data_IF_686723618644
#
_entry.id   IF_686723618644
#
_cell.length_a   1.000
_cell.length_b   1.000
_cell.length_c   1.000
_cell.angle_alpha   90.00
_cell.angle_beta   90.00
_cell.angle_gamma   90.00
#
_symmetry.space_group_name_H-M   'P 1'
#
loop_
_entity.id
_entity.type
_entity.pdbx_description
1 polymer ?
#
# COMPACT_ATOMS: atom_id res chain seq x y z
N UNK A 1 -30.40 28.14 2.32
CA UNK A 1 -29.68 27.18 2.92
C UNK A 1 -27.99 27.00 2.48
N UNK A 2 -27.23 27.66 3.41
CA UNK A 2 -25.91 27.63 2.95
C UNK A 2 -25.47 25.91 2.62
N UNK A 3 -24.71 25.90 1.84
CA UNK A 3 -24.01 24.55 1.76
C UNK A 3 -22.83 24.89 2.35
N UNK A 4 -22.63 24.72 3.58
CA UNK A 4 -21.35 24.45 4.00
C UNK A 4 -20.46 23.66 3.30
N UNK A 5 -19.31 24.24 2.88
CA UNK A 5 -18.07 23.73 2.03
C UNK A 5 -17.37 22.50 3.10
N UNK A 6 -17.30 21.76 3.36
CA UNK A 6 -16.90 20.56 4.18
C UNK A 6 -15.61 20.57 3.80
N UNK A 7 -14.51 20.96 5.28
CA UNK A 7 -13.64 21.35 4.75
C UNK A 7 -12.82 20.10 3.79
N UNK A 8 -12.10 20.35 2.99
CA UNK A 8 -11.52 18.91 2.19
C UNK A 8 -10.45 18.76 3.51
N UNK A 9 -10.46 16.86 4.06
CA UNK A 9 -10.11 16.25 4.86
C UNK A 9 -8.60 15.97 4.31
N UNK A 10 -7.53 16.26 5.13
CA UNK A 10 -6.16 16.07 4.73
C UNK A 10 -5.83 14.66 4.67
N UNK A 11 -5.08 14.14 3.37
CA UNK A 11 -4.69 12.93 2.66
C UNK A 11 -4.01 12.08 4.11
N UNK A 12 -3.56 11.08 4.04
CA UNK A 12 -2.78 10.50 5.20
C UNK A 12 -1.53 10.48 4.52
N UNK A 13 -0.53 10.72 4.48
CA UNK A 13 1.19 10.77 3.85
C UNK A 13 1.89 9.48 4.27
N UNK A 14 2.39 8.38 4.41
CA UNK A 14 3.16 7.95 5.10
C UNK A 14 3.81 6.91 4.00
N UNK A 15 4.67 5.49 4.22
CA UNK A 15 5.81 5.43 3.21
C UNK A 15 5.10 3.70 3.43
N UNK A 16 5.17 3.10 1.92
CA UNK A 16 5.56 1.57 2.29
C UNK A 16 7.35 1.34 1.97
N UNK A 17 7.17 0.28 3.31
CA UNK A 17 9.19 0.50 3.54
C UNK A 17 9.86 -0.46 2.83
N UNK A 18 9.36 -1.09 1.61
CA UNK A 18 10.10 -1.66 0.36
C UNK A 18 10.89 -0.41 0.06
N UNK A 19 10.65 0.82 0.12
CA UNK A 19 11.40 2.15 -0.60
C UNK A 19 12.41 2.13 0.32
N UNK A 20 12.46 1.44 1.33
CA UNK A 20 13.79 1.57 2.14
C UNK A 20 14.44 -0.01 2.38
N UNK A 21 14.50 -1.06 0.94
CA UNK A 21 14.97 -2.30 1.48
C UNK A 21 16.06 -2.22 1.08
N UNK A 22 17.19 -1.35 1.09
CA UNK A 22 18.61 -1.60 1.31
C UNK A 22 18.99 -1.13 2.77
N UNK A 23 18.20 -0.65 3.64
CA UNK A 23 18.88 0.08 4.85
C UNK A 23 18.69 -0.70 5.72
N UNK A 24 18.78 -0.70 6.79
CA UNK A 24 18.66 -1.48 8.09
C UNK A 24 17.12 -0.65 8.74
N UNK A 25 16.65 -1.68 9.39
CA UNK A 25 15.40 -1.22 10.27
C UNK A 25 15.43 0.16 11.00
N UNK A 26 16.73 0.46 11.47
CA UNK A 26 16.99 1.30 12.16
C UNK A 26 17.42 2.93 11.60
N UNK A 27 18.21 2.65 10.88
CA UNK A 27 18.52 3.77 9.45
C UNK A 27 17.09 3.94 8.72
N UNK A 28 15.98 2.98 8.59
CA UNK A 28 14.69 3.41 8.03
C UNK A 28 14.17 4.28 9.35
N UNK A 29 13.97 3.86 10.05
CA UNK A 29 13.10 4.69 11.38
C UNK A 29 13.79 5.95 11.69
N UNK A 30 15.04 6.36 11.46
CA UNK A 30 15.74 7.46 11.47
C UNK A 30 15.56 8.53 10.63
N UNK A 31 15.56 7.64 9.38
CA UNK A 31 14.61 8.98 7.96
C UNK A 31 13.29 9.18 7.89
N UNK A 32 12.72 7.76 8.58
CA UNK A 32 10.93 8.18 9.03
C UNK A 32 10.85 9.25 9.87
N UNK A 33 11.48 9.49 10.80
CA UNK A 33 11.74 9.99 12.23
C UNK A 33 12.01 11.72 12.04
N UNK A 34 13.01 11.92 10.95
CA UNK A 34 13.28 12.96 10.07
C UNK A 34 12.10 13.79 9.37
N UNK A 35 11.61 12.67 8.88
CA UNK A 35 10.45 13.20 7.72
C UNK A 35 9.26 13.15 8.37
N UNK A 36 9.33 13.11 9.71
CA UNK A 36 8.04 12.77 10.42
C UNK A 36 6.52 12.34 9.88
N UNK A 37 7.29 10.84 9.18
CA UNK A 37 6.53 9.74 9.05
C UNK A 37 5.72 9.43 9.83
N UNK A 38 4.56 8.99 10.23
CA UNK A 38 4.16 8.22 11.76
C UNK A 38 3.35 6.97 11.81
N UNK A 39 3.28 6.63 10.11
CA UNK A 39 2.48 5.99 9.65
C UNK A 39 2.93 4.82 8.50
N UNK A 40 3.28 3.68 8.32
CA UNK A 40 3.82 3.00 7.62
C UNK A 40 3.26 1.52 6.81
N UNK A 41 2.98 1.41 5.58
CA UNK A 41 3.11 -0.09 5.33
C UNK A 41 4.59 -1.03 5.45
N UNK A 42 4.53 -2.51 6.45
CA UNK A 42 5.47 -2.98 6.40
C UNK A 42 5.55 -3.82 5.41
N UNK A 43 6.36 -3.79 4.00
CA UNK A 43 6.57 -4.14 2.89
C UNK A 43 7.66 -4.73 2.35
N UNK A 44 9.02 -4.99 3.35
CA UNK A 44 9.86 -5.50 3.42
C UNK A 44 10.11 -6.54 2.84
N UNK A 45 11.03 -6.82 2.14
CA UNK A 45 11.76 -8.53 1.93
C UNK A 45 11.64 -9.46 2.63
N UNK A 46 12.30 -8.93 3.83
CA UNK A 46 12.43 -10.03 4.77
C UNK A 46 11.10 -10.09 5.90
N UNK A 47 10.10 -9.63 5.34
CA UNK A 47 8.66 -9.96 6.54
C UNK A 47 7.84 -10.53 5.34
N UNK A 48 8.07 -10.67 4.15
CA UNK A 48 7.14 -10.82 3.25
C UNK A 48 6.83 -12.77 3.30
N UNK A 49 5.87 -13.19 3.10
CA UNK A 49 5.52 -14.77 2.70
C UNK A 49 6.63 -15.78 2.27
N UNK A 50 7.10 -15.17 1.00
CA UNK A 50 8.20 -15.88 0.45
C UNK A 50 9.47 -16.24 1.36
N UNK A 51 9.79 -15.44 2.29
CA UNK A 51 10.66 -15.92 3.17
C UNK A 51 10.30 -15.34 4.62
N UNK A 52 9.01 -16.20 5.29
CA UNK A 52 8.45 -15.55 6.22
C UNK A 52 9.28 -14.95 7.86
N UNK A 53 9.49 -14.02 7.80
CA UNK A 53 9.69 -13.06 9.17
C UNK A 53 9.69 -14.55 10.72
N UNK A 54 10.67 -14.19 11.93
CA UNK A 54 10.33 -14.99 12.92
C UNK A 54 9.06 -14.28 13.66
N UNK A 55 8.57 -14.55 14.64
CA UNK A 55 7.59 -13.61 15.73
C UNK A 55 8.62 -13.05 16.08
N UNK A 56 9.76 -13.51 16.68
CA UNK A 56 10.82 -12.07 17.22
C UNK A 56 11.31 -10.94 16.55
N UNK A 57 11.64 -11.69 15.27
CA UNK A 57 11.96 -10.11 14.37
C UNK A 57 10.45 -9.57 13.92
N UNK A 58 9.18 -9.58 14.07
CA UNK A 58 8.37 -9.18 13.93
C UNK A 58 7.68 -8.28 15.40
N UNK A 59 8.28 -8.63 16.46
CA UNK A 59 8.05 -8.11 17.90
C UNK A 59 9.25 -6.97 18.24
N UNK A 60 10.47 -7.07 17.38
CA UNK A 60 11.69 -6.22 17.70
C UNK A 60 10.96 -5.49 16.52
N UNK A 61 10.98 -5.62 15.28
CA UNK A 61 10.53 -4.61 14.55
C UNK A 61 9.21 -3.33 15.08
N UNK A 62 8.37 -3.79 15.82
CA UNK A 62 7.30 -3.50 16.09
C UNK A 62 7.55 -2.42 17.38
N UNK A 63 8.43 -3.21 18.40
CA UNK A 63 8.97 -2.38 19.50
C UNK A 63 10.25 -1.11 19.24
N UNK A 64 10.61 -1.28 17.86
CA UNK A 64 11.20 0.20 17.25
C UNK A 64 10.75 0.98 17.09
N UNK A 65 9.44 0.23 16.32
CA UNK A 65 8.33 1.29 15.72
C UNK A 65 7.77 2.20 16.91
N UNK A 66 7.24 1.37 17.71
CA UNK A 66 5.99 1.84 18.70
C UNK A 66 7.11 2.92 19.60
N UNK A 67 8.34 2.84 19.79
CA UNK A 67 9.61 4.05 20.70
C UNK A 67 9.43 5.51 19.47
N UNK A 68 9.71 5.07 18.54
CA UNK A 68 9.87 6.17 17.74
C UNK A 68 8.54 6.68 17.42
N UNK A 69 7.48 6.35 18.07
CA UNK A 69 6.47 6.88 17.23
C UNK A 69 5.43 6.48 15.96
N UNK A 70 6.11 5.48 15.35
CA UNK A 70 5.39 5.04 14.32
C UNK A 70 4.52 3.69 14.25
N UNK A 71 3.51 4.00 14.05
CA UNK A 71 2.46 2.65 13.53
C UNK A 71 2.51 1.90 12.17
N UNK A 72 2.60 0.21 12.34
CA UNK A 72 2.34 0.20 11.17
C UNK A 72 0.70 -0.94 11.01
N UNK A 73 0.35 -0.16 10.10
CA UNK A 73 -0.96 0.43 9.46
C UNK A 73 -1.54 -0.93 8.51
N UNK A 74 -0.32 -1.16 7.73
CA UNK A 74 -1.05 -2.50 6.74
C UNK A 74 0.56 -2.74 6.63
N UNK A 75 0.37 -4.09 6.79
CA UNK A 75 0.98 -5.40 6.57
C UNK A 75 1.16 -6.23 4.98
N UNK A 76 2.22 -5.63 3.86
CA UNK A 76 2.37 -6.23 2.60
C UNK A 76 3.07 -7.62 2.39
N UNK A 77 1.99 -8.95 2.87
CA UNK A 77 2.18 -10.18 2.45
C UNK A 77 2.93 -11.12 1.43
N UNK A 78 2.86 -10.21 0.06
CA UNK A 78 2.78 -10.77 -1.09
C UNK A 78 1.77 -11.73 -1.68
N UNK A 79 2.36 -12.69 -1.94
CA UNK A 79 1.10 -13.90 -2.42
C UNK A 79 0.74 -14.62 -1.68
N UNK A 80 -0.73 -15.15 -1.03
CA UNK A 80 -1.06 -16.12 -0.19
C UNK A 80 -1.65 -16.88 -0.95
N UNK A 81 -0.79 -18.15 -0.86
CA UNK A 81 -1.07 -18.95 -1.82
C UNK A 81 -1.73 -20.73 -1.25
N UNK A 82 -1.32 -20.73 0.28
CA UNK A 82 -1.88 -21.47 0.87
C UNK A 82 -2.39 -21.67 2.50
N UNK A 83 -2.97 -21.97 3.17
CA UNK A 83 -3.64 -22.15 4.46
C UNK A 83 -2.34 -21.55 5.46
N UNK A 84 -1.48 -22.70 5.08
CA UNK A 84 -0.03 -21.86 6.41
C UNK A 84 0.42 -20.67 5.89
N UNK A 85 0.00 -20.00 4.59
CA UNK A 85 0.61 -18.53 4.46
C UNK A 85 -0.67 -17.38 4.65
N UNK A 86 -1.53 -17.97 4.90
CA UNK A 86 -2.45 -17.53 5.06
C UNK A 86 -2.74 -16.77 7.01
N UNK A 87 -2.05 -18.51 7.50
CA UNK A 87 -1.89 -18.32 9.15
C UNK A 87 -0.65 -17.00 9.23
N UNK A 88 -0.06 -17.26 8.28
CA UNK A 88 1.09 -16.09 8.72
C UNK A 88 0.66 -14.81 8.68
N UNK A 89 0.07 -14.87 7.37
CA UNK A 89 -0.62 -13.43 6.98
C UNK A 89 -1.43 -12.85 8.44
N UNK A 90 -2.40 -13.68 8.85
CA UNK A 90 -2.81 -12.57 10.03
C UNK A 90 -2.00 -12.66 11.49
N UNK A 91 -0.60 -14.28 11.94
CA UNK A 91 -0.01 -13.72 12.93
C UNK A 91 1.13 -12.46 12.84
N UNK A 92 1.44 -12.36 11.19
CA UNK A 92 2.07 -11.21 11.42
C UNK A 92 1.82 -10.03 11.16
N UNK A 93 0.74 -9.79 10.82
CA UNK A 93 -0.19 -8.50 11.41
C UNK A 93 -0.49 -8.48 12.47
N UNK A 94 -0.95 -9.08 12.74
CA UNK A 94 -1.43 -9.08 14.47
C UNK A 94 0.14 -8.90 15.40
N UNK A 95 1.24 -9.38 15.13
CA UNK A 95 2.45 -9.32 15.87
C UNK A 95 2.90 -7.46 15.56
N UNK A 96 2.84 -7.22 14.70
CA UNK A 96 3.46 -5.77 13.78
C UNK A 96 1.93 -4.78 14.25
N UNK A 97 0.87 -5.12 14.91
CA UNK A 97 -0.22 -4.53 15.13
C UNK A 97 -0.58 -3.52 13.57
N UNK A 98 -1.00 -4.51 12.72
CA UNK A 98 -1.30 -3.92 11.55
C UNK A 98 -3.16 -4.53 11.94
N UNK A 99 -3.43 -3.84 11.05
CA UNK A 99 -4.96 -3.70 10.95
C UNK A 99 -5.91 -4.29 9.33
N UNK A 100 -4.39 -4.09 8.61
CA UNK A 100 -4.62 -4.16 6.85
C UNK A 100 -3.66 -5.05 6.69
N UNK A 101 -3.85 -6.33 5.74
CA UNK A 101 -2.89 -6.90 5.38
C UNK A 101 -3.43 -6.86 3.60
N UNK A 102 -2.14 -6.22 2.75
CA UNK A 102 -1.79 -6.42 1.27
C UNK A 102 -1.08 -7.58 0.96
N UNK A 103 -1.75 -7.71 -0.32
CA UNK A 103 -0.98 -8.67 -1.30
C UNK A 103 -1.84 -9.43 -1.64
N UNK A 104 -1.82 -10.59 -2.58
CA UNK A 104 -2.56 -11.01 -3.84
C UNK A 104 -2.79 -12.51 -3.34
N UNK A 105 -3.91 -13.20 -3.91
CA UNK A 105 -4.26 -14.12 -3.97
C UNK A 105 -5.59 -14.27 -5.02
N UNK A 106 -5.36 -15.77 -5.37
CA UNK A 106 -6.56 -16.32 -6.56
C UNK A 106 -7.70 -16.80 -6.38
N UNK A 107 -8.35 -17.37 -6.64
CA UNK A 107 -9.36 -18.53 -6.82
C UNK A 107 -10.23 -18.64 -5.32
N UNK A 108 -10.26 -20.05 -4.70
CA UNK A 108 -10.48 -20.54 -3.48
C UNK A 108 -9.76 -19.97 -2.27
N UNK A 109 -8.72 -19.20 -2.67
CA UNK A 109 -7.98 -18.66 -1.64
C UNK A 109 -8.60 -17.34 -1.00
N UNK A 110 -9.31 -16.38 -2.14
CA UNK A 110 -9.73 -14.88 -1.72
C UNK A 110 -10.75 -15.39 -0.76
N UNK A 111 -11.71 -16.20 -0.64
CA UNK A 111 -13.28 -16.63 -0.13
C UNK A 111 -12.64 -16.94 1.50
N UNK A 112 -11.07 -18.11 1.37
CA UNK A 112 -10.69 -18.12 2.69
C UNK A 112 -10.38 -17.03 3.60
N UNK A 113 -9.42 -16.21 2.76
CA UNK A 113 -9.12 -15.01 3.57
C UNK A 113 -10.19 -14.00 4.04
N UNK A 114 -11.41 -14.10 3.27
CA UNK A 114 -12.51 -13.00 3.19
C UNK A 114 -13.21 -14.10 4.89
N UNK A 115 -13.42 -15.13 4.84
CA UNK A 115 -14.01 -15.70 5.95
C UNK A 115 -12.84 -15.56 7.31
N UNK A 116 -11.92 -15.78 6.68
CA UNK A 116 -10.45 -15.97 7.78
C UNK A 116 -10.59 -14.42 8.63
N UNK A 117 -10.51 -13.07 7.70
CA UNK A 117 -9.99 -12.00 8.21
C UNK A 117 -11.35 -11.47 8.64
N UNK A 118 -12.21 -11.72 8.15
CA UNK A 118 -13.87 -11.31 9.00
C UNK A 118 -13.64 -11.28 10.04
N UNK A 119 -13.20 -13.26 10.44
CA UNK A 119 -13.21 -13.46 12.16
C UNK A 119 -12.04 -12.46 13.01
N UNK A 120 -11.12 -12.62 12.06
CA UNK A 120 -9.94 -11.86 13.21
C UNK A 120 -10.07 -10.75 13.38
N UNK A 121 -10.97 -9.78 12.92
CA UNK A 121 -10.86 -8.20 12.76
C UNK A 121 -9.78 -7.44 11.46
N UNK A 122 -9.73 -8.37 10.79
CA UNK A 122 -8.58 -7.74 10.00
C UNK A 122 -9.48 -7.64 8.43
N UNK A 123 -8.23 -6.54 7.70
CA UNK A 123 -8.94 -6.51 6.21
C UNK A 123 -7.88 -6.99 5.34
N UNK A 124 -8.34 -7.39 3.99
CA UNK A 124 -7.19 -7.73 3.19
C UNK A 124 -7.67 -6.56 2.03
N UNK A 125 -6.69 -5.90 1.38
CA UNK A 125 -6.44 -5.07 0.58
C UNK A 125 -5.59 -5.98 -0.99
N UNK A 126 -6.41 -6.38 -1.89
CA UNK A 126 -5.94 -6.70 -3.21
C UNK A 126 -5.28 -5.91 -3.70
N UNK A 127 -3.82 -6.38 -3.62
CA UNK A 127 -2.97 -5.68 -4.44
C UNK A 127 -2.46 -5.43 -5.86
N UNK A 128 -2.92 -4.39 -7.03
CA UNK A 128 -2.39 -4.87 -8.49
C UNK A 128 -1.39 -4.50 -8.73
N UNK A 129 -0.46 -5.41 -9.78
CA UNK A 129 1.04 -5.17 -9.83
C UNK A 129 1.30 -5.01 -11.54
N UNK A 130 1.72 -4.68 -11.86
CA UNK A 130 2.15 -4.79 -13.04
C UNK A 130 3.62 -5.98 -13.44
N UNK A 131 3.77 -6.84 -14.47
CA UNK A 131 4.33 -7.41 -14.46
C UNK A 131 4.41 -7.98 -16.19
N UNK A 132 5.62 -8.06 -16.61
CA UNK A 132 6.22 -8.31 -18.33
C UNK A 132 5.40 -9.32 -18.30
N UNK A 133 5.02 -10.01 -18.17
CA UNK A 133 3.80 -11.36 -17.66
C UNK A 133 2.29 -11.08 -17.46
N UNK A 134 1.75 -11.43 -17.85
CA UNK A 134 0.24 -11.03 -17.51
C UNK A 134 -0.01 -11.65 -16.40
N UNK A 135 -0.45 -10.41 -15.25
CA UNK A 135 -0.90 -11.02 -13.85
C UNK A 135 -2.20 -11.19 -13.87
N UNK A 136 -3.13 -11.42 -12.25
CA UNK A 136 -4.28 -11.61 -12.16
C UNK A 136 -4.50 -10.35 -12.30
N UNK A 137 -4.16 -9.32 -11.64
CA UNK A 137 -4.86 -7.91 -11.28
C UNK A 137 -4.11 -6.55 -12.27
N UNK A 138 -4.09 -6.33 -13.03
CA UNK A 138 -3.39 -4.99 -13.56
C UNK A 138 -4.37 -4.34 -13.56
N UNK A 139 -5.50 -4.42 -13.51
CA UNK A 139 -6.39 -3.43 -13.38
C UNK A 139 -7.77 -3.25 -12.50
N UNK A 140 -8.33 -2.28 -12.55
CA UNK A 140 -9.57 -1.85 -11.55
C UNK A 140 -10.87 -2.85 -11.38
N UNK A 141 -10.97 -3.39 -12.89
CA UNK A 141 -12.12 -4.14 -13.35
C UNK A 141 -11.58 -6.13 -12.71
N UNK A 142 -10.31 -5.78 -12.82
CA UNK A 142 -9.67 -7.52 -12.74
C UNK A 142 -9.83 -7.70 -11.13
N UNK A 143 -9.66 -6.02 -10.40
CA UNK A 143 -9.74 -6.58 -8.51
C UNK A 143 -11.14 -5.98 -8.46
N UNK A 144 -11.88 -5.59 -8.76
CA UNK A 144 -13.58 -5.57 -9.11
C UNK A 144 -14.39 -6.77 -9.24
N UNK A 145 -13.38 -7.37 -10.00
CA UNK A 145 -14.22 -8.54 -10.43
C UNK A 145 -13.95 -9.98 -9.22
N UNK A 146 -12.78 -9.62 -8.57
CA UNK A 146 -12.31 -10.58 -7.29
C UNK A 146 -13.13 -9.91 -6.35
N UNK A 147 -13.36 -8.81 -5.99
CA UNK A 147 -14.24 -8.27 -5.12
C UNK A 147 -15.81 -9.05 -5.12
N UNK A 148 -16.10 -8.94 -6.09
CA UNK A 148 -17.51 -9.84 -6.21
C UNK A 148 -17.97 -10.58 -5.69
N UNK A 149 -19.37 -10.18 -4.64
CA UNK A 149 -19.81 -11.01 -3.59
C UNK A 149 -18.98 -11.37 -2.52
N UNK A 150 -17.97 -11.00 -2.13
CA UNK A 150 -17.30 -11.09 -1.09
C UNK A 150 -17.72 -9.89 0.20
N UNK A 151 -17.39 -9.96 1.49
CA UNK A 151 -17.62 -9.03 2.39
C UNK A 151 -16.85 -7.48 2.42
N UNK A 152 -17.20 -6.70 3.12
CA UNK A 152 -16.51 -5.29 3.30
C UNK A 152 -15.02 -5.43 3.94
N UNK A 153 -14.37 -6.27 4.12
CA UNK A 153 -13.67 -7.09 4.87
C UNK A 153 -11.83 -6.79 3.56
N UNK A 154 -12.68 -7.35 2.41
CA UNK A 154 -12.22 -7.59 1.57
C UNK A 154 -12.20 -6.07 0.78
N UNK A 155 -11.07 -5.54 -0.16
CA UNK A 155 -10.98 -4.36 -0.69
C UNK A 155 -9.85 -4.16 -1.65
N UNK A 156 -9.29 -3.21 -2.06
CA UNK A 156 -8.68 -2.84 -2.72
C UNK A 156 -6.59 -2.09 -2.19
N UNK A 157 -6.03 -2.64 -2.21
CA UNK A 157 -4.35 -1.91 -1.96
C UNK A 157 -4.40 -1.33 -3.60
N UNK A 158 -4.61 -0.21 -3.77
CA UNK A 158 -4.24 0.22 -5.23
C UNK A 158 -3.15 0.97 -5.41
N UNK A 159 -2.08 -0.23 -6.13
CA UNK A 159 -0.68 0.65 -6.48
C UNK A 159 -1.12 1.54 -8.37
N UNK A 160 -0.82 3.23 -7.87
CA UNK A 160 -1.42 3.83 -9.32
C UNK A 160 -0.17 3.71 -10.05
N UNK A 161 1.18 3.63 -9.50
CA UNK A 161 2.23 3.02 -10.29
C UNK A 161 2.09 2.01 -11.60
N UNK A 162 2.14 1.00 -10.84
CA UNK A 162 1.15 -0.67 -11.61
C UNK A 162 0.03 0.05 -12.76
N UNK A 163 -1.21 0.41 -12.40
CA UNK A 163 -2.05 0.70 -13.19
C UNK A 163 -1.51 1.70 -14.39
N UNK A 164 -0.67 2.76 -13.86
CA UNK A 164 0.00 3.26 -15.18
C UNK A 164 0.86 2.55 -16.19
N UNK A 165 1.77 1.92 -15.28
CA UNK A 165 2.67 0.45 -16.14
C UNK A 165 1.77 -0.21 -17.05
N UNK A 166 0.38 -1.09 -15.99
CA UNK A 166 -0.22 -1.60 -17.23
C UNK A 166 -1.07 -0.29 -18.69
N UNK A 167 -0.69 0.23 -18.78
CA UNK A 167 -1.75 1.45 -19.38
C UNK A 167 -2.78 1.80 -19.40
N UNK A 168 -3.60 1.60 -17.83
CA UNK A 168 -4.68 2.08 -17.90
C UNK A 168 -4.62 3.06 -16.86
N UNK A 169 -5.78 4.23 -16.81
CA UNK A 169 -6.13 5.11 -16.07
C UNK A 169 -5.96 5.13 -14.74
N UNK A 170 -5.23 5.95 -14.10
CA UNK A 170 -5.10 6.04 -12.65
C UNK A 170 -6.46 6.72 -11.75
N UNK A 171 -7.32 7.47 -12.23
CA UNK A 171 -8.01 8.86 -11.84
C UNK A 171 -9.16 7.72 -11.95
N UNK A 172 -9.05 6.71 -13.11
CA UNK A 172 -10.19 6.00 -13.09
C UNK A 172 -10.61 4.84 -12.86
N UNK A 173 -9.50 4.52 -12.25
CA UNK A 173 -9.21 2.87 -10.92
C UNK A 173 -9.30 4.04 -9.94
N UNK A 174 -9.15 4.83 -9.22
CA UNK A 174 -9.15 5.36 -7.79
C UNK A 174 -11.10 5.48 -7.80
N UNK A 175 -11.87 5.70 -8.82
CA UNK A 175 -13.04 5.99 -9.19
C UNK A 175 -13.48 5.04 -8.86
N UNK A 176 -13.34 4.34 -9.61
CA UNK A 176 -14.31 2.54 -9.34
C UNK A 176 -13.77 1.92 -8.14
N UNK A 177 -12.74 2.05 -7.75
CA UNK A 177 -12.43 1.42 -6.35
C UNK A 177 -12.73 1.88 -5.45
N UNK A 178 -12.85 3.15 -5.24
CA UNK A 178 -12.85 4.35 -3.95
C UNK A 178 -14.06 3.51 -3.43
N UNK A 179 -14.98 2.59 -3.48
CA UNK A 179 -15.78 1.99 -1.90
C UNK A 179 -14.90 0.98 -1.11
N UNK A 180 -13.80 0.31 -1.93
CA UNK A 180 -13.08 -0.93 -1.73
C UNK A 180 -11.69 -0.56 -1.24
N UNK A 181 -10.83 0.70 -1.57
CA UNK A 181 -9.58 1.22 -1.09
C UNK A 181 -9.56 1.14 0.74
N UNK A 182 -8.79 0.15 0.56
CA UNK A 182 -7.96 -0.21 1.95
C UNK A 182 -6.71 0.55 2.08
N UNK A 183 -5.73 0.62 0.87
CA UNK A 183 -4.48 1.46 0.58
C UNK A 183 -4.74 2.21 -0.42
N UNK A 184 -3.62 3.41 -0.61
CA UNK A 184 -3.16 3.68 -1.59
C UNK A 184 -1.87 3.46 -1.80
N UNK A 185 -1.07 3.17 -2.66
CA UNK A 185 0.56 3.35 -3.24
C UNK A 185 0.56 4.33 -4.30
N UNK A 186 1.46 5.61 -3.87
CA UNK A 186 1.82 6.58 -4.15
C UNK A 186 3.23 6.70 -4.72
N UNK A 187 2.90 6.05 -6.66
CA UNK A 187 4.22 4.96 -7.20
C UNK A 187 3.76 5.78 -8.14
N UNK A 188 5.03 6.39 -8.96
CA UNK A 188 5.05 7.15 -10.72
C UNK A 188 6.29 6.45 -11.53
N UNK A 189 5.75 6.16 -12.69
CA UNK A 189 6.78 5.41 -13.53
C UNK A 189 6.76 6.32 -14.83
N UNK A 190 7.81 6.13 -15.79
CA UNK A 190 8.38 6.55 -16.05
C UNK A 190 7.49 6.60 -17.72
N UNK A 191 7.07 5.57 -18.16
CA UNK A 191 6.36 4.77 -19.25
C UNK A 191 5.45 3.84 -19.43
N UNK A 192 4.26 3.61 -19.77
CA UNK A 192 3.59 2.19 -19.69
C UNK A 192 4.65 0.50 -20.86
N UNK A 193 4.28 0.17 -19.71
CA UNK A 193 5.50 -1.43 -19.95
C UNK A 193 6.50 -1.19 -19.28
N UNK A 194 6.85 -0.90 -18.62
CA UNK A 194 7.99 -0.63 -17.74
C UNK A 194 7.74 -0.15 -15.80
N UNK A 195 8.68 -0.43 -15.09
CA UNK A 195 8.69 -0.26 -13.57
C UNK A 195 9.92 0.29 -13.52
N UNK A 196 10.29 1.71 -14.12
CA UNK A 196 10.86 2.71 -13.93
C UNK A 196 10.44 3.53 -13.42
N UNK A 197 10.45 3.64 -11.48
CA UNK A 197 10.23 4.98 -11.15
C UNK A 197 11.04 6.09 -11.26
N UNK A 198 9.98 7.07 -10.90
CA UNK A 198 10.64 8.81 -11.25
C UNK A 198 9.71 9.55 -9.90
N UNK A 199 10.44 10.30 -9.46
CA UNK A 199 9.66 11.16 -8.34
C UNK A 199 8.10 11.43 -8.87
N UNK A 200 7.53 11.59 -7.30
CA UNK A 200 6.02 11.57 -8.00
C UNK A 200 5.97 12.94 -8.70
N UNK A 201 4.42 12.90 -9.60
CA UNK A 201 4.49 13.99 -10.38
C UNK A 201 5.60 14.25 -12.01
N UNK A 202 6.69 13.22 -11.84
CA UNK A 202 7.35 13.20 -13.53
C UNK A 202 7.50 12.50 -14.11
N UNK A 203 6.14 11.58 -13.85
CA UNK A 203 6.03 9.90 -14.56
C UNK A 203 4.85 9.97 -14.90
N UNK A 204 3.69 9.26 -15.39
CA UNK A 204 2.85 8.97 -16.12
C UNK A 204 1.28 8.45 -15.35
N UNK A 205 1.63 8.55 -14.20
CA UNK A 205 0.93 8.12 -12.93
C UNK A 205 -0.27 9.14 -12.50
N UNK A 206 -0.28 10.39 -13.26
CA UNK A 206 -1.28 11.38 -13.26
C UNK A 206 -1.12 11.72 -11.54
N UNK A 207 -0.12 11.54 -10.64
CA UNK A 207 -0.49 11.82 -9.30
C UNK A 207 -0.85 13.01 -9.10
N UNK A 208 -0.80 14.29 -9.46
CA UNK A 208 -1.93 15.98 -9.06
C UNK A 208 -3.36 15.14 -9.06
N UNK A 209 -3.60 14.43 -10.29
CA UNK A 209 -4.96 14.83 -10.70
C UNK A 209 -5.68 12.90 -9.53
N UNK A 210 -4.79 12.04 -9.30
CA UNK A 210 -5.00 11.08 -8.08
C UNK A 210 -5.24 11.35 -7.15
N UNK A 211 -4.53 12.65 -6.44
CA UNK A 211 -4.55 13.47 -5.14
C UNK A 211 -5.92 13.86 -5.14
N UNK A 212 -6.46 14.46 -6.40
CA UNK A 212 -7.62 15.71 -6.32
C UNK A 212 -8.97 14.43 -6.03
N UNK A 213 -8.87 13.15 -7.07
CA UNK A 213 -10.17 12.31 -7.06
C UNK A 213 -9.64 11.20 -5.38
N UNK A 214 -9.06 11.28 -4.92
CA UNK A 214 -9.23 10.68 -3.54
C UNK A 214 -9.49 12.06 -2.77
N UNK A 215 -9.37 13.04 -2.63
CA UNK A 215 -10.01 13.78 -1.77
C UNK A 215 -11.34 13.84 -2.67
N UNK A 216 -11.87 13.64 -3.57
CA UNK A 216 -13.26 13.79 -4.01
C UNK A 216 -14.26 12.70 -3.82
N UNK A 217 -13.00 11.76 -3.31
CA UNK A 217 -14.34 10.64 -2.72
C UNK A 217 -14.03 10.64 -1.11
N UNK A 218 -13.57 11.17 -0.54
CA UNK A 218 -13.58 11.19 0.75
C UNK A 218 -12.66 10.13 1.12
N UNK A 219 -11.48 9.57 0.49
CA UNK A 219 -10.29 8.66 1.07
C UNK A 219 -9.79 9.07 2.22
N UNK A 220 -9.47 8.20 3.78
CA UNK A 220 -9.22 8.83 4.47
C UNK A 220 -7.85 7.64 5.25
N UNK A 221 -7.37 6.50 4.66
CA UNK A 221 -6.77 5.35 4.58
C UNK A 221 -4.90 5.88 4.10
N UNK A 222 -4.42 5.04 4.28
CA UNK A 222 -2.66 5.42 4.06
C UNK A 222 -2.43 5.55 2.64
N UNK A 223 -2.18 6.88 1.87
CA UNK A 223 -1.61 6.81 0.81
C UNK A 223 -0.33 6.26 1.11
N UNK A 224 0.52 5.88 0.55
CA UNK A 224 2.17 5.20 1.14
C UNK A 224 3.11 5.37 -0.07
N UNK A 225 4.06 6.08 -0.32
CA UNK A 225 4.54 6.21 -0.81
C UNK A 225 5.27 5.12 -1.64
N UNK A 226 5.95 4.96 -2.28
CA UNK A 226 6.38 3.53 -2.56
C UNK A 226 7.73 3.83 -3.56
N UNK A 227 8.99 3.94 -3.44
CA UNK A 227 9.62 4.49 -4.57
C UNK A 227 11.13 3.19 -4.83
N UNK A 228 11.28 2.57 -5.77
CA UNK A 228 11.73 1.53 -5.65
C UNK A 228 12.90 1.69 -6.91
N UNK A 229 14.09 2.17 -6.12
CA UNK A 229 15.10 2.81 -6.14
C UNK A 229 16.66 2.06 -5.56
N UNK A 230 17.33 1.65 -6.04
CA UNK A 230 18.88 1.31 -5.37
C UNK A 230 19.35 2.36 -4.80
N UNK A 231 20.07 1.54 -3.71
CA UNK A 231 21.05 3.00 -3.33
C UNK A 231 20.35 3.83 -2.10
N UNK A 232 20.91 4.79 -1.75
CA UNK A 232 20.73 6.29 -1.25
C UNK A 232 19.28 7.29 -1.65
N UNK A 233 18.14 6.77 -0.67
CA UNK A 233 17.32 7.32 -1.19
C UNK A 233 17.16 8.26 -0.51
N UNK A 234 17.90 9.34 0.44
CA UNK A 234 17.19 10.12 1.09
C UNK A 234 16.31 11.68 0.93
N UNK A 235 17.33 11.83 -0.32
CA UNK A 235 16.91 12.91 -0.81
C UNK A 235 15.66 13.00 -1.76
N UNK A 236 15.39 11.62 -2.35
CA UNK A 236 14.26 11.36 -3.50
C UNK A 236 13.46 11.36 -2.84
N UNK A 237 13.32 10.70 -1.73
CA UNK A 237 12.06 10.63 -0.74
C UNK A 237 11.71 11.88 0.24
N UNK A 238 12.24 12.52 0.89
CA UNK A 238 12.40 13.80 1.50
C UNK A 238 11.77 14.65 0.33
N UNK A 239 11.91 14.98 -1.16
CA UNK A 239 11.52 15.41 -2.28
C UNK A 239 9.73 14.93 -2.58
N UNK A 240 9.99 13.56 -2.56
CA UNK A 240 8.28 13.09 -2.46
C UNK A 240 7.41 13.01 -1.53
N UNK A 241 8.05 13.02 -0.09
CA UNK A 241 6.97 13.82 1.43
C UNK A 241 6.37 14.97 0.61
N UNK A 242 7.42 15.97 0.70
CA UNK A 242 7.29 17.41 0.62
C UNK A 242 6.03 17.51 -0.67
N UNK A 243 6.25 16.52 -1.59
CA UNK A 243 5.56 16.70 -3.41
C UNK A 243 4.02 16.03 -2.81
N UNK A 244 3.55 15.35 -1.92
CA UNK A 244 3.03 14.19 -1.64
C UNK A 244 1.96 15.23 -0.78
N UNK A 245 2.48 15.97 0.44
CA UNK A 245 2.49 16.59 1.70
C UNK A 245 1.46 18.03 0.49
N UNK A 246 1.79 18.88 0.20
CA UNK A 246 1.16 19.82 -0.58
C UNK A 246 -0.12 19.47 -1.38
N UNK A 247 0.16 18.48 -1.50
CA UNK A 247 -1.39 17.86 -2.57
C UNK A 247 -1.87 17.53 -1.49
N UNK A 248 -2.15 17.06 -0.06
CA UNK A 248 -3.04 16.32 0.54
C UNK A 248 -3.38 17.09 1.64
#
# INVERSE_FOLDING_TARGET
>A
MGVRAQAATKLNIGIGTYTYHSYSIDDMISQLTALKITEIEMSRGEFMLMKPPTDEMCRSAKSKFDRAGIRCVSYYSATIKDDRDLDYAVRFAQLLGSKNVSGDATGDMLRKIDERFTREGLTFGIHNHYFKEKFAYESAEDVLSALAGRSTTMGSTLDVGHIASCGHDTVEAVRKLAPYLKMVHLKDVRASGGEDNVLLGQGIAKIPAVMKELHKVSYRELCAIEYEKEGNVDSDIATEVEFARKLA
#
